data_IF_923903094519
#
_entry.id   IF_923903094519
#
_cell.length_a   1.000
_cell.length_b   1.000
_cell.length_c   1.000
_cell.angle_alpha   90.00
_cell.angle_beta   90.00
_cell.angle_gamma   90.00
#
_symmetry.space_group_name_H-M   'P 1'
#
loop_
_entity.id
_entity.type
_entity.pdbx_description
1 polymer ?
#
# COMPACT_ATOMS: atom_id res chain seq x y z
N UNK A 1 -3.33 11.24 21.37
CA UNK A 1 -4.02 10.09 20.00
C UNK A 1 -4.05 10.52 18.79
N UNK A 2 -4.57 9.78 17.93
CA UNK A 2 -5.32 9.58 16.22
C UNK A 2 -4.58 10.03 15.35
N UNK A 3 -2.98 9.67 15.00
CA UNK A 3 -2.30 10.11 13.81
C UNK A 3 -2.63 8.88 12.95
N UNK A 4 -2.96 7.60 13.18
CA UNK A 4 -2.65 6.46 12.56
C UNK A 4 -4.51 6.17 11.36
N UNK A 5 -5.39 6.98 12.01
CA UNK A 5 -6.61 6.58 11.25
C UNK A 5 -6.51 8.05 10.17
N UNK A 6 -5.74 9.01 9.54
CA UNK A 6 -5.71 9.60 8.62
C UNK A 6 -5.48 8.71 7.47
N UNK A 7 -6.35 9.45 6.13
CA UNK A 7 -6.89 8.52 5.26
C UNK A 7 -5.19 8.58 4.38
N UNK A 8 -4.80 7.77 4.05
CA UNK A 8 -3.46 7.51 3.06
C UNK A 8 -3.44 8.18 2.03
N UNK A 9 -4.91 8.38 1.21
CA UNK A 9 -5.10 8.65 -0.12
C UNK A 9 -5.17 10.51 0.25
N UNK A 10 -5.79 10.60 1.83
CA UNK A 10 -6.10 12.26 1.99
C UNK A 10 -5.18 12.91 1.89
N UNK A 11 -3.72 12.71 2.33
CA UNK A 11 -3.05 13.70 2.81
C UNK A 11 -2.56 14.74 1.36
N UNK A 12 -3.24 14.62 0.04
CA UNK A 12 -2.97 15.29 -1.26
C UNK A 12 -3.97 15.55 -1.92
N UNK A 13 -5.36 15.50 -1.31
CA UNK A 13 -6.20 15.99 -2.70
C UNK A 13 -5.94 17.46 -3.61
N UNK A 14 -4.72 17.75 -3.87
CA UNK A 14 -3.79 18.75 -4.31
C UNK A 14 -2.53 18.64 -5.40
N UNK A 15 -1.83 17.03 -4.64
CA UNK A 15 -1.15 17.10 -5.66
C UNK A 15 -0.91 15.91 -6.77
N UNK A 16 -1.01 15.94 -7.97
CA UNK A 16 -1.01 15.21 -9.20
C UNK A 16 -0.31 13.98 -8.98
N UNK A 17 0.57 13.93 -8.34
CA UNK A 17 1.27 12.60 -8.36
C UNK A 17 0.59 11.72 -7.18
N UNK A 18 -0.21 11.72 -6.28
CA UNK A 18 -1.27 10.98 -5.52
C UNK A 18 -2.49 10.82 -6.90
N UNK A 19 -3.06 11.39 -7.27
CA UNK A 19 -4.31 11.33 -7.79
C UNK A 19 -3.50 10.59 -9.25
N UNK A 20 -2.68 10.34 -10.01
CA UNK A 20 -1.97 9.34 -10.55
C UNK A 20 -2.05 8.04 -10.57
N UNK A 21 -1.54 7.96 -8.54
CA UNK A 21 -1.19 6.71 -7.78
C UNK A 21 -2.93 6.07 -7.72
N UNK A 22 -3.75 7.15 -7.38
CA UNK A 22 -4.63 6.64 -6.76
C UNK A 22 -5.88 6.25 -8.02
N UNK A 23 -5.51 6.95 -9.91
CA UNK A 23 -6.17 6.54 -10.63
C UNK A 23 -5.15 5.34 -11.44
N UNK A 24 -4.60 5.18 -10.98
CA UNK A 24 -3.54 4.31 -11.49
C UNK A 24 -4.29 2.63 -11.54
N UNK A 25 -4.05 1.61 -11.95
CA UNK A 25 -4.44 0.26 -11.92
C UNK A 25 -4.04 -0.01 -10.69
N UNK A 26 -2.92 0.38 -10.02
CA UNK A 26 -2.24 -0.14 -8.60
C UNK A 26 -3.26 0.40 -7.63
N UNK A 27 -3.21 1.56 -7.76
CA UNK A 27 -3.98 2.53 -6.77
C UNK A 27 -5.64 2.18 -6.45
N UNK A 28 -6.31 1.95 -7.45
CA UNK A 28 -7.73 0.95 -7.74
C UNK A 28 -7.48 -0.27 -6.83
N UNK A 29 -6.55 -0.97 -7.15
CA UNK A 29 -5.98 -2.40 -6.39
C UNK A 29 -6.17 -2.37 -5.36
N UNK A 30 -5.43 -1.51 -4.50
CA UNK A 30 -4.80 -0.94 -2.97
C UNK A 30 -6.41 -0.87 -2.62
N UNK A 31 -7.18 -0.28 -2.87
CA UNK A 31 -8.18 0.46 -2.01
C UNK A 31 -9.24 -0.44 -2.06
N UNK A 32 -9.65 -1.41 -3.60
CA UNK A 32 -10.52 -2.19 -3.91
C UNK A 32 -10.03 -3.85 -3.30
N UNK A 33 -8.98 -4.24 -3.53
CA UNK A 33 -8.71 -5.34 -3.28
C UNK A 33 -7.95 -5.69 -2.04
N UNK A 34 -6.91 -4.93 -2.35
CA UNK A 34 -6.31 -4.67 -0.60
C UNK A 34 -6.64 -3.81 0.71
N UNK A 35 -8.06 -3.21 0.56
CA UNK A 35 -8.64 -2.36 1.12
C UNK A 35 -7.48 -1.37 2.09
N UNK A 36 -6.73 -0.67 1.57
CA UNK A 36 -6.09 0.21 2.38
C UNK A 36 -6.64 1.52 2.17
N UNK A 37 -6.68 1.98 3.45
CA UNK A 37 -7.56 3.23 2.95
C UNK A 37 -6.52 4.19 4.03
N UNK A 38 -6.41 3.69 5.39
CA UNK A 38 -5.03 4.86 6.10
C UNK A 38 -3.78 4.45 5.93
N UNK A 39 -3.09 5.27 6.95
CA UNK A 39 -1.79 5.30 7.20
C UNK A 39 -1.38 3.99 8.20
N UNK A 40 -2.58 3.56 9.52
CA UNK A 40 -1.95 2.60 9.03
C UNK A 40 -2.38 0.97 8.80
N UNK A 41 -3.29 1.01 8.06
CA UNK A 41 -3.39 -0.16 7.11
C UNK A 41 -2.11 -0.25 6.07
N UNK A 42 -1.57 1.12 5.72
CA UNK A 42 -0.43 0.91 4.97
C UNK A 42 0.62 -0.03 5.98
N UNK A 43 1.35 0.70 7.07
CA UNK A 43 2.06 0.29 7.97
C UNK A 43 2.03 -1.04 7.71
N UNK A 44 1.15 -1.45 8.68
CA UNK A 44 0.49 -2.79 8.73
C UNK A 44 0.98 -3.71 7.72
N UNK A 45 -0.09 -3.53 6.47
CA UNK A 45 0.39 -4.26 5.55
C UNK A 45 2.08 -4.74 5.41
N UNK A 46 2.86 -3.14 5.40
CA UNK A 46 4.28 -3.32 5.13
C UNK A 46 4.68 -4.14 6.41
N UNK A 47 4.51 -4.12 7.58
CA UNK A 47 5.59 -4.51 8.97
C UNK A 47 4.83 -6.27 8.96
N UNK A 48 3.56 -6.99 8.33
CA UNK A 48 2.89 -8.00 8.89
C UNK A 48 3.42 -8.41 7.54
N UNK A 49 4.41 -8.72 7.00
CA UNK A 49 5.16 -8.86 5.60
C UNK A 49 5.55 -10.41 6.32
N UNK A 50 5.44 -11.57 5.49
CA UNK A 50 6.10 -12.82 6.13
C UNK A 50 7.29 -12.90 5.58
N UNK A 51 8.23 -13.16 6.47
CA UNK A 51 9.71 -13.46 6.10
C UNK A 51 10.20 -14.06 4.65
N UNK A 52 9.45 -14.74 3.95
CA UNK A 52 9.37 -14.91 2.56
C UNK A 52 9.31 -14.46 1.75
N UNK A 53 8.78 -13.42 2.01
CA UNK A 53 7.90 -11.88 1.08
C UNK A 53 9.12 -11.17 0.37
N UNK A 54 9.01 -11.88 -0.73
CA UNK A 54 10.19 -11.14 -1.98
C UNK A 54 9.64 -9.49 -2.73
N UNK A 55 10.21 -8.77 -1.65
CA UNK A 55 9.86 -7.10 -2.60
C UNK A 55 10.42 -6.99 -4.32
N UNK A 56 11.06 -8.03 -4.21
CA UNK A 56 12.25 -8.32 -5.91
C UNK A 56 11.36 -8.43 -6.95
N UNK A 57 10.63 -9.53 -6.56
CA UNK A 57 10.18 -10.56 -7.37
C UNK A 57 8.93 -10.63 -7.66
N UNK A 58 8.64 -10.60 -9.51
CA UNK A 58 7.05 -10.18 -9.68
C UNK A 58 5.97 -11.95 -9.23
N UNK A 59 6.59 -12.79 -8.72
CA UNK A 59 6.34 -13.77 -8.21
C UNK A 59 6.46 -14.15 -7.26
N UNK A 60 6.34 -13.03 -6.18
CA UNK A 60 6.64 -13.49 -4.60
C UNK A 60 5.56 -14.46 -4.59
N UNK A 61 5.77 -16.03 -3.93
CA UNK A 61 5.34 -16.61 -3.34
C UNK A 61 4.90 -16.88 -2.09
N UNK A 62 4.86 -15.62 -1.44
CA UNK A 62 3.85 -15.53 0.31
C UNK A 62 2.44 -15.89 -0.24
N UNK A 63 2.02 -16.57 1.20
CA UNK A 63 0.79 -16.53 1.23
C UNK A 63 -0.38 -15.44 1.53
N UNK A 64 0.05 -14.10 1.44
CA UNK A 64 -0.57 -13.15 1.38
C UNK A 64 -0.31 -12.50 -0.02
N UNK A 65 0.83 -13.08 -0.66
CA UNK A 65 0.55 -12.62 -2.23
C UNK A 65 -0.01 -12.90 -2.42
N UNK A 66 -0.57 -14.41 -2.75
CA UNK A 66 -1.36 -15.89 -3.25
C UNK A 66 -2.73 -15.21 -2.72
N UNK A 67 -3.34 -14.89 -1.37
CA UNK A 67 -4.28 -14.57 -1.22
C UNK A 67 -4.66 -13.06 -2.09
N UNK A 68 -3.79 -12.23 -1.73
CA UNK A 68 -4.43 -10.75 -2.41
C UNK A 68 -4.39 -11.40 -4.15
N UNK A 69 -3.47 -11.91 -5.15
CA UNK A 69 -3.46 -12.42 -6.58
C UNK A 69 -4.67 -13.50 -6.32
N UNK A 70 -5.75 -14.48 -5.52
CA UNK A 70 -6.60 -14.61 -5.88
C UNK A 70 -7.91 -13.69 -5.21
N UNK A 71 -7.82 -13.07 -4.75
CA UNK A 71 -8.77 -11.49 -5.06
C UNK A 71 -8.92 -11.22 -6.46
N UNK A 72 -7.58 -10.85 -7.07
CA UNK A 72 -8.03 -10.21 -8.36
C UNK A 72 -6.67 -9.16 -8.48
N UNK A 73 -5.35 -9.30 -7.06
CA UNK A 73 -4.26 -8.68 -7.50
C UNK A 73 -3.34 -9.38 -8.29
N UNK A 74 -3.00 -8.39 -9.64
CA UNK A 74 -2.28 -8.71 -10.47
C UNK A 74 -0.97 -8.63 -10.32
N UNK A 75 -0.18 -7.82 -9.32
CA UNK A 75 0.67 -7.51 -8.83
C UNK A 75 1.26 -7.21 -6.95
N UNK A 76 1.11 -7.87 -6.16
CA UNK A 76 1.10 -7.80 -4.96
C UNK A 76 2.47 -6.77 -4.79
N UNK A 77 3.86 -7.36 -5.23
CA UNK A 77 4.67 -6.71 -4.78
C UNK A 77 4.83 -5.10 -5.32
N UNK A 78 4.17 -4.95 -6.58
CA UNK A 78 3.75 -3.38 -7.22
C UNK A 78 2.74 -2.28 -6.17
N UNK A 79 1.69 -3.69 -5.71
CA UNK A 79 1.25 -2.67 -4.59
C UNK A 79 2.01 -2.14 -3.32
N UNK A 80 2.63 -3.20 -2.69
CA UNK A 80 3.68 -2.69 -1.66
C UNK A 80 4.54 -1.84 -2.38
N UNK A 81 5.19 -1.82 -3.27
CA UNK A 81 6.25 -1.19 -3.76
C UNK A 81 5.70 0.71 -3.88
N UNK A 82 4.46 0.88 -4.16
CA UNK A 82 3.50 2.15 -3.93
C UNK A 82 3.62 2.14 -2.61
N UNK A 83 2.53 1.27 -1.99
CA UNK A 83 2.39 1.55 -0.35
C UNK A 83 3.52 2.17 0.66
N UNK A 84 5.08 1.50 0.13
CA UNK A 84 6.21 1.72 0.68
C UNK A 84 6.65 3.19 0.25
N UNK A 85 6.40 3.62 -0.92
CA UNK A 85 6.56 4.98 -1.49
C UNK A 85 5.58 6.13 -0.92
N UNK A 86 4.71 5.70 -0.91
CA UNK A 86 3.63 7.18 -0.07
C UNK A 86 3.84 6.90 1.57
N UNK A 87 4.17 5.82 1.66
CA UNK A 87 4.89 6.05 3.46
C UNK A 87 6.07 7.10 3.24
N UNK A 88 7.20 6.13 2.33
CA UNK A 88 7.99 7.31 2.35
C UNK A 88 8.08 8.72 2.13
N UNK A 89 7.17 8.80 1.18
CA UNK A 89 6.71 10.38 0.76
C UNK A 89 6.04 11.43 2.43
N UNK A 90 5.01 10.42 3.12
CA UNK A 90 4.83 11.04 4.55
C UNK A 90 5.89 11.62 5.39
N UNK A 91 5.47 12.74 5.62
CA UNK A 91 6.41 13.26 6.62
C UNK A 91 6.51 12.94 7.83
N UNK A 92 8.03 12.98 8.62
CA UNK A 92 8.91 11.93 9.80
C UNK A 92 7.23 11.88 10.95
N UNK A 93 7.07 13.08 10.86
CA UNK A 93 5.49 13.47 12.30
C UNK A 93 4.70 12.56 12.05
N UNK A 94 4.35 12.08 11.24
CA UNK A 94 3.23 10.98 10.90
C UNK A 94 3.66 9.28 10.94
N UNK A 95 4.62 9.23 11.19
CA UNK A 95 5.80 8.23 11.57
C UNK A 95 5.13 7.64 13.07
N UNK A 96 4.53 6.51 13.67
CA UNK A 96 4.17 6.71 15.41
C UNK A 96 5.51 6.73 15.88
#
# INVERSE_FOLDING_TARGET
EGKGKMPLWYHNASSAKTNRITNSKQGKCLQENHKIYTVEDAINITANQPNNHKTSGKKCKCNKCKAERCKGCANPAKCLLIVKKLLNELPTHWRP
#
